data_IF_383473492868
#
_entry.id   IF_383473492868
#
_cell.length_a   1.000
_cell.length_b   1.000
_cell.length_c   1.000
_cell.angle_alpha   90.00
_cell.angle_beta   90.00
_cell.angle_gamma   90.00
#
_symmetry.space_group_name_H-M   'P 1'
#
loop_
_entity.id
_entity.type
_entity.pdbx_description
1 polymer ?
#
# COMPACT_ATOMS: atom_id res chain seq x y z
N UNK A 1 -11.64 -12.11 -2.99
CA UNK A 1 -10.90 -11.34 -3.36
C UNK A 1 -9.67 -10.58 -2.58
N UNK A 2 -8.68 -11.04 -2.76
CA UNK A 2 -7.30 -10.79 -1.97
C UNK A 2 -6.57 -9.94 -2.05
N UNK A 3 -6.53 -9.03 -1.07
CA UNK A 3 -5.44 -7.90 -1.15
C UNK A 3 -3.81 -7.86 -0.66
N UNK A 4 -2.92 -8.97 -1.02
CA UNK A 4 -1.36 -9.07 -0.55
C UNK A 4 -0.67 -7.41 -0.38
N UNK A 5 -0.25 -7.14 0.51
CA UNK A 5 0.30 -6.12 0.75
C UNK A 5 2.21 -6.47 1.00
N UNK A 6 3.00 -5.87 -0.24
CA UNK A 6 4.36 -6.20 0.10
C UNK A 6 4.82 -4.82 0.59
N UNK A 7 5.50 -4.63 1.66
CA UNK A 7 6.24 -3.69 2.13
C UNK A 7 8.00 -3.72 1.38
N UNK A 8 8.03 -2.48 0.84
CA UNK A 8 9.13 -2.46 -0.15
C UNK A 8 10.67 -1.44 0.91
N UNK A 9 11.58 -1.90 1.32
CA UNK A 9 12.23 -0.81 1.52
C UNK A 9 13.62 -1.17 0.44
N UNK A 10 14.13 -0.16 0.65
CA UNK A 10 15.09 0.09 -1.08
C UNK A 10 15.13 0.58 -1.86
N UNK A 11 16.46 1.52 -2.44
CA UNK A 11 16.17 2.46 -3.52
C UNK A 11 17.94 3.46 -3.44
N UNK A 12 18.66 2.91 -3.92
CA UNK A 12 19.76 3.15 -3.62
C UNK A 12 20.28 5.12 -4.08
N UNK A 13 19.33 5.05 -5.65
CA UNK A 13 19.78 6.15 -5.97
C UNK A 13 18.83 7.37 -5.05
N UNK A 14 17.47 7.30 -4.00
CA UNK A 14 16.92 8.41 -3.24
C UNK A 14 17.83 7.90 -1.97
N UNK A 15 18.42 7.08 -1.84
CA UNK A 15 19.17 6.79 -0.31
C UNK A 15 20.41 8.04 -0.47
N UNK A 16 21.07 7.59 -1.72
CA UNK A 16 22.66 8.46 -2.00
C UNK A 16 22.10 9.79 -2.25
N UNK A 17 20.75 10.65 -2.29
CA UNK A 17 20.25 11.66 -2.37
C UNK A 17 19.98 12.64 -1.00
N UNK A 18 19.32 11.69 -0.32
CA UNK A 18 18.97 11.88 1.34
C UNK A 18 19.60 11.11 2.61
N UNK A 19 20.43 10.22 2.19
CA UNK A 19 20.47 9.39 3.25
C UNK A 19 19.57 8.73 3.91
N UNK A 20 18.52 8.79 3.86
CA UNK A 20 17.41 7.53 3.83
C UNK A 20 16.94 6.74 3.28
N UNK A 21 16.63 5.38 3.56
CA UNK A 21 16.11 4.27 2.56
C UNK A 21 14.81 4.54 2.30
N UNK A 22 14.38 4.69 0.96
CA UNK A 22 12.94 5.05 0.80
C UNK A 22 12.01 3.78 1.03
N UNK A 23 10.77 3.47 1.46
CA UNK A 23 10.02 2.68 1.89
C UNK A 23 8.58 3.08 0.91
N UNK A 24 8.07 2.22 0.60
CA UNK A 24 6.96 1.68 -0.39
C UNK A 24 6.09 0.64 0.20
N UNK A 25 4.74 0.64 0.25
CA UNK A 25 3.64 -0.02 0.07
C UNK A 25 3.20 -0.46 -1.41
N UNK A 26 3.34 -1.52 -1.67
CA UNK A 26 3.12 -1.97 -2.52
C UNK A 26 1.44 -2.93 -2.67
N UNK A 27 0.60 -2.59 -2.88
CA UNK A 27 -0.90 -3.30 -2.85
C UNK A 27 -0.97 -4.24 -4.01
N UNK A 28 -1.06 -5.44 -4.37
CA UNK A 28 -1.54 -6.79 -5.50
C UNK A 28 -2.85 -7.02 -5.41
N UNK A 29 -3.53 -6.93 -5.99
CA UNK A 29 -4.88 -7.37 -6.13
C UNK A 29 -4.84 -9.11 -6.56
N UNK A 30 -4.68 -10.16 -5.54
CA UNK A 30 -4.74 -11.20 -6.00
C UNK A 30 -5.55 -11.51 -7.20
N UNK A 31 -5.53 -12.33 -8.16
CA UNK A 31 -6.56 -13.01 -9.86
C UNK A 31 -6.52 -11.26 -10.29
N UNK A 32 -6.08 -10.37 -10.16
CA UNK A 32 -6.09 -8.94 -11.43
C UNK A 32 -4.56 -8.38 -11.49
N UNK A 33 -4.64 -7.74 -12.52
CA UNK A 33 -3.10 -7.53 -13.17
C UNK A 33 -3.40 -5.64 -12.25
N UNK A 34 -4.18 -4.98 -11.17
CA UNK A 34 -4.16 -3.87 -10.42
C UNK A 34 -3.34 -4.22 -9.51
N UNK A 35 -2.18 -3.10 -9.48
CA UNK A 35 -1.07 -3.01 -8.25
C UNK A 35 -1.16 -1.22 -7.86
N UNK A 36 -0.96 -1.05 -6.94
CA UNK A 36 -0.77 -0.14 -6.68
C UNK A 36 0.52 0.25 -5.96
N UNK A 37 1.44 1.14 -6.32
CA UNK A 37 2.90 1.25 -5.46
C UNK A 37 2.71 2.89 -4.66
N UNK A 38 2.70 2.60 -3.69
CA UNK A 38 2.46 4.08 -2.59
C UNK A 38 3.82 4.26 -1.93
N UNK A 39 4.30 5.69 -1.83
CA UNK A 39 5.43 5.85 -1.20
C UNK A 39 5.08 6.45 0.39
N UNK A 40 5.84 5.50 1.04
CA UNK A 40 5.60 5.96 2.68
C UNK A 40 6.36 6.97 2.68
N UNK A 41 5.49 8.39 2.82
CA UNK A 41 6.48 9.66 3.71
C UNK A 41 6.75 9.91 5.13
N UNK A 42 5.61 9.34 5.68
CA UNK A 42 5.26 9.59 7.16
C UNK A 42 4.67 8.23 7.69
N UNK A 43 5.02 8.20 8.91
CA UNK A 43 4.49 6.86 9.80
C UNK A 43 3.45 7.63 11.03
N UNK A 44 2.34 7.25 11.30
CA UNK A 44 1.34 6.85 10.48
C UNK A 44 0.84 7.66 9.09
N UNK A 45 0.42 6.87 8.11
CA UNK A 45 0.08 7.48 6.85
C UNK A 45 -1.59 6.52 6.14
N UNK A 46 -2.54 7.86 5.72
CA UNK A 46 -3.45 7.05 5.52
C UNK A 46 -3.38 7.19 3.47
N UNK A 47 -4.23 6.72 2.44
CA UNK A 47 -4.20 7.33 1.63
C UNK A 47 -5.82 6.41 0.87
N UNK A 48 -6.13 6.88 -0.21
CA UNK A 48 -7.14 5.89 -1.45
C UNK A 48 -6.24 5.52 -2.53
N UNK A 49 -6.67 4.14 -2.88
CA UNK A 49 -5.78 3.50 -4.18
C UNK A 49 -7.45 3.74 -4.89
N UNK A 50 -7.00 4.27 -6.54
CA UNK A 50 -7.44 4.89 -7.39
C UNK A 50 -7.67 3.53 -7.86
N UNK A 51 -8.44 3.16 -8.99
CA UNK A 51 -8.30 2.69 -10.30
C UNK A 51 -9.17 3.19 -11.20
N UNK A 52 -7.87 3.44 -12.42
CA UNK A 52 -8.83 4.63 -13.39
C UNK A 52 -9.19 5.55 -13.01
N UNK A 53 -8.56 6.62 -12.11
CA UNK A 53 -9.03 7.37 -11.24
C UNK A 53 -10.47 7.62 -10.54
N UNK A 54 -10.93 6.50 -10.08
CA UNK A 54 -12.24 5.64 -9.06
C UNK A 54 -11.42 5.34 -7.82
N UNK A 55 -11.84 5.56 -6.53
CA UNK A 55 -11.70 5.35 -5.74
C UNK A 55 -12.20 3.78 -5.36
N UNK A 56 -11.37 2.63 -5.02
CA UNK A 56 -11.69 1.47 -4.81
C UNK A 56 -11.31 0.60 -3.38
N UNK A 57 -10.04 1.32 -2.88
CA UNK A 57 -9.75 1.37 -1.38
C UNK A 57 -8.67 1.96 -1.04
N UNK A 58 -9.50 2.17 0.40
CA UNK A 58 -8.58 3.49 1.51
C UNK A 58 -7.86 2.41 2.20
N UNK A 59 -6.50 2.33 2.34
CA UNK A 59 -5.66 2.21 3.57
C UNK A 59 -5.03 3.06 4.86
N UNK A 60 -4.48 2.71 5.44
CA UNK A 60 -4.19 3.37 7.05
C UNK A 60 -3.10 2.31 7.07
N UNK A 61 -2.17 2.93 7.30
CA UNK A 61 -0.21 2.06 7.62
C UNK A 61 -0.04 2.95 9.16
N UNK A 62 0.19 2.17 10.07
CA UNK A 62 0.43 2.80 11.17
C UNK A 62 2.35 3.05 11.16
N UNK A 63 2.98 2.11 10.61
CA UNK A 63 4.07 1.92 10.56
C UNK A 63 4.72 0.63 10.79
N UNK A 64 4.11 -0.26 11.28
CA UNK A 64 3.80 -1.89 11.13
C UNK A 64 2.74 -2.84 10.54
N UNK A 65 1.83 -2.16 10.64
CA UNK A 65 0.85 -3.03 10.15
C UNK A 65 -0.08 -1.87 9.21
N UNK A 66 -0.63 -2.28 8.12
CA UNK A 66 -1.41 -1.57 7.36
C UNK A 66 -2.77 -2.59 7.06
N UNK A 67 -4.06 -1.91 7.38
CA UNK A 67 -4.84 -2.24 6.88
C UNK A 67 -5.60 -1.05 6.13
N UNK A 68 -6.86 -2.29 5.10
CA UNK A 68 -7.95 -1.40 4.14
C UNK A 68 -8.91 -1.55 4.40
N UNK A 69 -10.00 -0.89 3.39
CA UNK A 69 -11.27 -1.14 3.52
C UNK A 69 -11.63 -0.76 1.99
N UNK A 70 -12.97 -1.49 1.15
CA UNK A 70 -12.60 -1.02 0.34
C UNK A 70 -14.38 -0.35 0.40
N UNK A 71 -14.11 0.81 -1.00
CA UNK A 71 -14.57 1.76 -0.96
C UNK A 71 -15.70 1.20 -2.19
N UNK A 72 -16.84 0.89 -1.89
CA UNK A 72 -18.34 0.60 -3.08
C UNK A 72 -18.52 1.88 -4.11
N UNK A 73 -19.24 1.79 -4.53
CA UNK A 73 -19.25 2.43 -5.82
C UNK A 73 -20.73 3.74 -5.45
N UNK A 74 -21.17 3.23 -4.71
CA UNK A 74 -22.31 4.14 -3.73
C UNK A 74 -21.45 4.74 -2.81
N UNK A 75 -19.93 5.03 -2.46
CA UNK A 75 -19.57 5.62 -1.48
C UNK A 75 -19.63 4.98 0.06
N UNK A 76 -20.72 3.59 -0.25
CA UNK A 76 -20.34 3.17 1.16
C UNK A 76 -18.95 2.32 1.39
N UNK A 77 -18.71 2.11 2.56
CA UNK A 77 -17.50 1.58 2.89
C UNK A 77 -17.48 0.40 3.79
N UNK A 78 -16.65 -0.55 3.28
CA UNK A 78 -16.79 -1.97 3.65
C UNK A 78 -16.19 -1.92 5.24
N UNK A 79 -16.71 -2.91 6.11
CA UNK A 79 -15.45 -2.82 7.45
C UNK A 79 -13.36 -2.90 6.98
N UNK A 80 -12.78 -2.21 7.45
CA UNK A 80 -11.72 -2.64 7.66
C UNK A 80 -10.95 -4.02 7.66
N UNK A 81 -10.32 -4.37 6.50
CA UNK A 81 -10.07 -5.56 6.73
C UNK A 81 -8.26 -5.76 6.38
N UNK A 82 -7.70 -6.73 7.41
CA UNK A 82 -6.28 -7.20 7.58
C UNK A 82 -5.66 -7.82 6.21
N UNK A 83 -4.56 -7.63 5.46
CA UNK A 83 -4.29 -8.23 4.34
C UNK A 83 -3.82 -9.83 5.06
N UNK A 84 -4.09 -10.66 3.85
CA UNK A 84 -3.81 -12.23 4.03
C UNK A 84 -2.11 -12.47 4.46
N UNK A 85 -1.23 -11.55 3.72
CA UNK A 85 -0.23 -11.71 3.67
C UNK A 85 0.83 -10.40 3.04
N UNK A 86 1.20 -10.20 4.78
CA UNK A 86 2.36 -9.28 4.91
C UNK A 86 3.77 -9.73 4.74
N UNK A 87 4.27 -9.17 2.85
CA UNK A 87 5.67 -9.45 2.96
C UNK A 87 6.33 -8.73 2.92
N UNK A 88 7.42 -8.66 3.68
CA UNK A 88 8.63 -7.52 3.66
C UNK A 88 10.07 -7.80 2.47
N UNK A 89 9.93 -7.23 1.76
CA UNK A 89 11.33 -7.51 0.47
C UNK A 89 12.14 -5.87 0.84
N UNK A 90 13.58 -6.11 1.11
CA UNK A 90 14.75 -5.64 1.30
C UNK A 90 14.72 -5.50 0.11
N UNK A 91 15.58 -4.56 -1.25
CA UNK A 91 16.20 -4.52 -2.27
C UNK A 91 17.77 -4.06 -1.61
N UNK A 92 18.47 -4.26 -1.92
CA UNK A 92 19.78 -3.89 -2.29
C UNK A 92 20.08 -3.31 -3.16
#
# INVERSE_FOLDING_TARGET
MILEITFIQGGMLEFERTGIYPEYLLFNLKGSKQNWRVKIKNKPQEGILKSKGIPVYEYSFDGHWCKFRKVNKNASISKWMEPETISIERRD
#
